data_IF_185026565005
#
_entry.id   IF_185026565005
#
_cell.length_a   1.000
_cell.length_b   1.000
_cell.length_c   1.000
_cell.angle_alpha   90.00
_cell.angle_beta   90.00
_cell.angle_gamma   90.00
#
_symmetry.space_group_name_H-M   'P 1'
#
loop_
_entity.id
_entity.type
_entity.pdbx_description
1 polymer ?
#
# COMPACT_ATOMS: atom_id res chain seq x y z
N UNK A 1 10.93 24.52 -4.41
CA UNK A 1 11.60 23.44 -3.76
C UNK A 1 11.06 22.50 -4.71
N UNK A 2 11.29 21.41 -5.10
CA UNK A 2 11.45 20.09 -5.51
C UNK A 2 11.33 18.49 -4.50
N UNK A 3 10.48 18.71 -4.15
CA UNK A 3 10.14 17.54 -2.50
C UNK A 3 10.21 16.12 -3.48
N UNK A 4 11.10 14.85 -2.86
CA UNK A 4 10.75 14.11 -3.81
C UNK A 4 9.43 13.39 -3.09
N UNK A 5 8.63 12.93 -3.93
CA UNK A 5 7.26 11.90 -3.61
C UNK A 5 7.32 11.00 -3.82
N UNK A 6 6.28 9.73 -2.65
CA UNK A 6 6.71 8.30 -3.18
C UNK A 6 4.91 8.02 -2.78
N UNK A 7 4.48 7.23 -4.10
CA UNK A 7 3.19 6.91 -4.20
C UNK A 7 2.80 5.56 -3.58
N UNK A 8 2.31 5.00 -2.16
CA UNK A 8 2.12 4.45 -1.60
C UNK A 8 1.04 3.62 -1.66
N UNK A 9 1.16 1.97 -1.86
CA UNK A 9 -0.39 1.23 -2.43
C UNK A 9 -0.77 0.65 -1.13
N UNK A 10 -2.10 0.34 -0.15
CA UNK A 10 -2.49 -0.42 0.72
C UNK A 10 -3.13 -1.47 -0.07
N UNK A 11 -3.10 -2.47 -0.39
CA UNK A 11 -3.68 -3.23 -0.69
C UNK A 11 -4.50 -4.10 0.57
N UNK A 12 -5.98 -3.94 0.47
CA UNK A 12 -6.68 -4.50 1.37
C UNK A 12 -7.92 -5.76 0.90
N UNK A 13 -7.74 -6.62 1.22
CA UNK A 13 -8.19 -8.13 1.02
C UNK A 13 -9.41 -8.38 1.99
N UNK A 14 -10.70 -8.42 1.42
CA UNK A 14 -12.21 -8.47 1.88
C UNK A 14 -12.49 -9.82 2.03
N UNK A 15 -13.06 -11.08 2.71
CA UNK A 15 -13.46 -11.31 2.47
C UNK A 15 -15.23 -11.12 1.79
N UNK A 16 -15.95 -11.66 0.99
CA UNK A 16 -17.02 -11.09 0.24
C UNK A 16 -18.27 -12.24 1.11
N UNK A 17 -17.46 -13.32 1.76
CA UNK A 17 -18.63 -14.38 2.79
C UNK A 17 -18.23 -14.33 4.27
N UNK A 18 -17.43 -13.56 4.60
CA UNK A 18 -16.89 -13.51 6.44
C UNK A 18 -16.06 -11.85 6.39
N UNK A 19 -17.22 -11.40 7.27
CA UNK A 19 -16.45 -9.84 7.47
C UNK A 19 -15.60 -10.25 8.40
N UNK A 20 -15.16 -10.98 9.23
CA UNK A 20 -14.07 -11.34 10.10
C UNK A 20 -12.33 -11.15 9.51
N UNK A 21 -12.10 -11.89 7.55
CA UNK A 21 -11.33 -11.46 7.33
C UNK A 21 -10.77 -10.43 6.69
N UNK A 22 -9.85 -8.90 7.10
CA UNK A 22 -9.27 -8.46 6.55
C UNK A 22 -7.83 -8.83 6.85
N UNK A 23 -7.25 -8.32 5.18
CA UNK A 23 -5.73 -9.26 4.88
C UNK A 23 -5.27 -7.93 4.47
N UNK A 24 -3.75 -8.02 4.42
CA UNK A 24 -3.00 -6.92 3.83
C UNK A 24 -2.57 -7.33 2.39
N UNK A 25 -2.40 -6.89 1.62
CA UNK A 25 -1.00 -7.35 0.82
C UNK A 25 0.21 -6.50 0.81
N UNK A 26 1.21 -7.54 1.62
CA UNK A 26 2.51 -7.17 1.57
C UNK A 26 3.59 -7.91 1.09
N UNK A 27 5.01 -7.30 0.99
CA UNK A 27 6.01 -7.72 0.33
C UNK A 27 6.62 -7.85 1.33
N UNK A 28 7.52 -9.34 1.87
CA UNK A 28 8.36 -9.37 2.68
C UNK A 28 9.99 -9.30 2.40
N UNK A 29 10.43 -8.67 3.22
CA UNK A 29 12.10 -8.70 2.86
C UNK A 29 12.77 -8.41 3.50
N UNK A 30 14.18 -8.61 4.01
CA UNK A 30 15.49 -8.95 4.64
C UNK A 30 14.70 -8.22 6.12
N UNK A 31 14.75 -6.63 5.99
CA UNK A 31 14.20 -5.91 6.86
C UNK A 31 12.88 -6.04 7.33
N UNK A 32 12.11 -6.46 7.02
CA UNK A 32 10.49 -6.96 7.78
C UNK A 32 9.97 -6.45 6.34
N UNK A 33 8.06 -6.31 6.92
CA UNK A 33 6.86 -6.47 5.87
C UNK A 33 7.04 -4.62 5.01
N UNK A 34 7.30 -4.98 3.50
CA UNK A 34 6.70 -3.35 3.23
C UNK A 34 5.25 -3.47 2.13
N UNK A 35 5.33 -2.64 2.45
CA UNK A 35 4.35 -2.14 1.25
C UNK A 35 4.68 -1.73 0.13
N UNK A 36 3.69 -1.39 -1.42
CA UNK A 36 4.18 -1.23 -2.70
C UNK A 36 4.60 0.40 -2.65
N UNK A 37 5.17 0.48 -3.16
CA UNK A 37 5.84 2.16 -2.87
C UNK A 37 6.06 2.14 -4.76
N UNK A 38 6.08 3.57 -5.64
CA UNK A 38 6.78 4.08 -6.43
C UNK A 38 6.68 5.18 -6.30
N UNK A 39 8.23 5.71 -6.63
CA UNK A 39 8.04 7.37 -6.84
C UNK A 39 7.54 8.04 -7.98
N UNK A 40 7.51 8.89 -7.34
CA UNK A 40 6.41 10.19 -8.55
C UNK A 40 7.17 10.97 -9.27
N UNK A 41 7.72 10.21 -10.15
CA UNK A 41 8.09 11.15 -11.24
C UNK A 41 7.75 12.52 -11.59
N UNK A 42 8.61 13.42 -11.98
CA UNK A 42 7.64 14.94 -12.80
C UNK A 42 6.76 15.06 -14.12
N UNK A 43 5.90 15.25 -13.86
CA UNK A 43 4.68 15.23 -15.01
C UNK A 43 3.81 14.08 -14.71
N UNK A 44 3.95 13.07 -13.75
CA UNK A 44 3.10 12.22 -13.83
C UNK A 44 2.26 12.44 -12.57
N UNK A 45 0.76 11.49 -13.09
CA UNK A 45 -0.30 12.13 -11.90
C UNK A 45 0.22 10.72 -11.22
N UNK A 46 -0.32 11.27 -9.89
CA UNK A 46 0.04 10.08 -8.73
C UNK A 46 -1.24 9.13 -8.61
N UNK A 47 -2.21 9.40 -9.47
CA UNK A 47 -3.28 8.21 -9.78
C UNK A 47 -2.91 7.45 -10.41
N UNK A 48 -2.14 7.88 -11.53
CA UNK A 48 -1.47 6.66 -12.63
C UNK A 48 -0.30 6.47 -12.40
N UNK A 49 0.55 6.33 -11.35
CA UNK A 49 1.40 6.00 -10.79
C UNK A 49 0.57 4.74 -10.03
N UNK A 50 -0.28 5.26 -8.85
CA UNK A 50 -1.43 4.02 -8.09
C UNK A 50 -1.68 2.98 -9.08
N UNK A 51 -2.15 2.98 -10.06
CA UNK A 51 -2.90 1.96 -11.03
C UNK A 51 -1.69 1.65 -11.74
N UNK A 52 -0.80 1.47 -11.79
CA UNK A 52 0.47 1.06 -12.35
C UNK A 52 0.73 0.04 -11.14
N UNK A 53 1.01 0.51 -9.89
CA UNK A 53 1.14 -0.06 -8.62
C UNK A 53 0.04 -1.47 -8.59
N UNK A 54 -0.94 -1.06 -8.80
CA UNK A 54 -1.91 -2.59 -9.36
C UNK A 54 -2.08 -3.34 -10.26
N UNK A 55 -1.88 -2.77 -11.22
CA UNK A 55 -1.70 -3.38 -12.69
C UNK A 55 -0.38 -4.41 -12.12
N UNK A 56 0.86 -4.02 -12.12
CA UNK A 56 2.01 -4.93 -11.14
C UNK A 56 1.70 -5.86 -10.40
N UNK A 57 1.11 -5.37 -9.01
CA UNK A 57 1.07 -6.17 -7.79
C UNK A 57 -0.69 -7.48 -8.06
N UNK A 58 -1.46 -6.63 -8.80
CA UNK A 58 -2.29 -7.46 -8.64
C UNK A 58 -2.92 -8.29 -10.08
N UNK A 59 -3.13 -9.11 -9.97
CA UNK A 59 -3.87 -9.85 -11.28
C UNK A 59 -5.44 -9.45 -11.48
N UNK A 60 -5.62 -8.12 -11.97
CA UNK A 60 -7.07 -7.52 -12.52
C UNK A 60 -8.05 -8.55 -12.96
N UNK A 61 -7.98 -9.73 -13.29
CA UNK A 61 -8.34 -10.47 -14.10
C UNK A 61 -8.75 -11.70 -13.38
N UNK A 62 -8.29 -12.07 -12.49
CA UNK A 62 -9.02 -12.82 -11.24
C UNK A 62 -9.91 -12.97 -10.34
N UNK A 63 -10.84 -11.34 -10.64
CA UNK A 63 -11.75 -11.41 -10.06
C UNK A 63 -12.55 -10.26 -10.69
N UNK A 64 -13.81 -9.85 -10.08
CA UNK A 64 -14.82 -9.17 -11.07
C UNK A 64 -14.20 -7.57 -10.51
N UNK A 65 -13.46 -6.59 -11.75
CA UNK A 65 -13.42 -5.67 -11.80
C UNK A 65 -14.19 -4.20 -10.91
N UNK A 66 -15.16 -4.56 -10.58
CA UNK A 66 -16.35 -3.60 -9.70
C UNK A 66 -15.92 -3.88 -8.39
N UNK A 67 -15.09 -5.01 -7.88
CA UNK A 67 -14.65 -5.17 -6.38
C UNK A 67 -13.54 -4.73 -6.27
N UNK A 68 -12.88 -3.80 -7.35
CA UNK A 68 -12.15 -3.28 -7.07
C UNK A 68 -12.11 -1.60 -6.86
N UNK A 69 -11.84 -0.90 -5.23
CA UNK A 69 -12.24 0.34 -5.37
C UNK A 69 -10.66 0.89 -4.28
N UNK A 70 -10.48 1.75 -5.44
CA UNK A 70 -9.24 2.83 -5.40
C UNK A 70 -9.71 4.35 -4.65
N UNK A 71 -9.37 4.56 -3.64
CA UNK A 71 -9.27 5.71 -2.73
C UNK A 71 -8.28 6.54 -2.43
N UNK A 72 -7.91 8.05 -2.52
CA UNK A 72 -6.94 8.27 -2.26
C UNK A 72 -7.18 8.21 -0.42
N UNK A 73 -5.88 8.16 0.14
CA UNK A 73 -6.28 7.93 1.96
C UNK A 73 -6.26 9.16 2.51
N UNK A 74 -4.42 9.69 2.46
CA UNK A 74 -4.19 10.76 2.96
C UNK A 74 -2.31 11.31 2.66
N UNK A 75 -1.89 12.15 2.22
CA UNK A 75 -0.33 12.51 2.52
C UNK A 75 0.37 12.22 3.91
N UNK A 76 1.37 11.65 4.05
CA UNK A 76 2.43 11.99 5.18
C UNK A 76 3.87 12.23 4.78
N UNK A 77 4.15 13.72 5.46
CA UNK A 77 5.58 14.05 5.46
C UNK A 77 6.31 14.43 6.67
N UNK A 78 7.11 13.68 5.87
CA UNK A 78 8.28 13.57 7.58
C UNK A 78 9.88 13.56 7.40
N UNK A 79 10.94 14.28 7.89
CA UNK A 79 11.83 15.11 7.23
C UNK A 79 13.35 13.63 7.52
N UNK A 80 12.96 12.59 8.07
CA UNK A 80 13.75 11.44 8.33
C UNK A 80 13.28 10.16 8.41
N UNK A 81 12.19 10.01 7.13
CA UNK A 81 11.32 8.96 6.86
C UNK A 81 12.34 7.87 5.78
N UNK A 82 13.33 8.84 5.75
CA UNK A 82 14.01 7.66 4.55
C UNK A 82 15.67 7.99 4.87
N UNK A 83 16.45 7.42 5.48
CA UNK A 83 17.86 7.55 6.17
C UNK A 83 18.85 8.56 4.96
N UNK A 84 18.37 8.33 3.74
CA UNK A 84 19.24 8.88 2.98
C UNK A 84 18.64 10.26 1.95
N UNK A 85 17.61 10.63 2.75
CA UNK A 85 16.75 11.62 2.18
C UNK A 85 17.24 13.20 2.53
N UNK A 86 18.58 13.20 1.72
CA UNK A 86 18.56 15.07 2.18
C UNK A 86 17.55 16.10 2.17
N UNK A 87 16.21 15.85 1.74
CA UNK A 87 15.38 16.61 1.47
C UNK A 87 14.32 16.07 2.13
N UNK A 88 12.92 16.17 2.77
CA UNK A 88 11.78 15.73 3.51
C UNK A 88 11.17 15.19 2.04
N UNK A 89 10.59 14.38 2.44
CA UNK A 89 10.11 13.06 1.89
C UNK A 89 8.55 12.82 1.72
N UNK A 90 7.93 12.65 0.76
CA UNK A 90 5.72 13.21 1.03
C UNK A 90 5.68 11.24 0.72
N UNK A 91 5.20 10.77 1.37
CA UNK A 91 4.30 10.18 1.06
C UNK A 91 2.64 10.30 0.41
N UNK A 92 2.17 9.94 -0.43
CA UNK A 92 0.98 9.67 -1.17
C UNK A 92 0.46 8.41 -1.27
N UNK A 93 -0.78 8.53 0.14
CA UNK A 93 -1.09 7.15 0.05
C UNK A 93 -2.63 6.34 -0.72
N UNK A 94 -2.77 5.93 -1.68
CA UNK A 94 -3.69 5.17 -1.67
C UNK A 94 -4.13 4.07 -1.06
N UNK A 95 -5.41 3.38 -1.22
CA UNK A 95 -5.90 2.28 -1.01
C UNK A 95 -6.75 2.30 -1.81
N UNK A 96 -6.40 0.61 -1.93
CA UNK A 96 -6.91 -0.49 -3.15
C UNK A 96 -7.94 -1.79 -1.88
N UNK A 97 -8.96 -1.36 -2.21
CA UNK A 97 -9.73 -2.98 -1.39
C UNK A 97 -10.55 -3.55 -2.77
N UNK A 98 -9.60 -5.19 -2.31
CA UNK A 98 -10.38 -5.76 -3.62
C UNK A 98 -10.30 -7.29 -3.01
N UNK A 99 -11.12 -8.40 -3.66
CA UNK A 99 -11.37 -9.59 -2.89
C UNK A 99 -10.34 -10.36 -2.59
N UNK A 100 -10.71 -11.11 -1.43
CA UNK A 100 -9.01 -12.46 -0.81
C UNK A 100 -8.61 -13.22 -1.61
N UNK A 101 -9.89 -13.47 -3.33
CA UNK A 101 -9.53 -14.69 -3.79
C UNK A 101 -8.71 -13.67 -4.82
N UNK A 102 -8.26 -12.64 -4.68
CA UNK A 102 -7.56 -11.97 -5.89
C UNK A 102 -5.94 -12.54 -5.81
N UNK A 103 -5.56 -13.10 -7.21
CA UNK A 103 -4.36 -13.42 -7.31
C UNK A 103 -3.05 -12.06 -7.10
N UNK A 104 -2.37 -12.21 -6.06
CA UNK A 104 -1.23 -10.80 -5.90
C UNK A 104 0.24 -11.74 -6.67
N UNK A 105 0.94 -10.93 -7.46
CA UNK A 105 1.94 -11.08 -8.18
C UNK A 105 3.37 -10.40 -7.47
N UNK A 106 4.67 -10.33 -7.67
CA UNK A 106 5.80 -10.17 -7.32
C UNK A 106 6.33 -10.16 -5.79
N UNK A 107 5.79 -11.27 -5.71
CA UNK A 107 5.87 -11.58 -4.10
C UNK A 107 4.85 -11.10 -3.01
N UNK A 108 4.11 -10.53 -3.38
CA UNK A 108 3.41 -9.69 -2.77
C UNK A 108 2.36 -11.17 -2.07
N UNK A 109 2.02 -11.33 -0.59
CA UNK A 109 1.38 -12.06 -0.19
C UNK A 109 -0.08 -11.24 0.91
N UNK A 110 -0.96 -11.98 0.72
CA UNK A 110 -1.47 -11.99 2.08
C UNK A 110 -1.56 -12.21 3.36
N UNK A 111 -1.46 -10.97 4.49
CA UNK A 111 -0.99 -10.64 5.79
C UNK A 111 -2.61 -10.66 6.73
N UNK A 112 -2.34 -11.51 7.37
CA UNK A 112 -3.78 -11.12 8.35
C UNK A 112 -3.46 -9.90 9.12
N UNK A 113 -4.77 -8.89 8.96
CA UNK A 113 -4.46 -8.09 9.92
C UNK A 113 -4.90 -8.05 11.08
N UNK A 114 -4.39 -8.90 12.31
CA UNK A 114 -4.44 -9.12 13.71
C UNK A 114 -4.04 -8.90 14.62
N UNK A 115 -4.12 -8.77 16.19
CA UNK A 115 -3.18 -8.09 16.93
C UNK A 115 -1.50 -8.74 16.87
N UNK A 116 -1.54 -9.47 16.21
CA UNK A 116 0.45 -10.00 16.10
C UNK A 116 0.77 -8.99 14.62
N UNK A 117 0.02 -7.93 14.07
CA UNK A 117 0.73 -7.53 12.99
C UNK A 117 1.49 -5.83 13.65
N UNK A 118 0.83 -5.67 14.91
CA UNK A 118 1.95 -5.01 15.42
C UNK A 118 3.02 -5.19 15.98
N UNK A 119 3.06 -6.43 16.43
CA UNK A 119 4.21 -6.71 16.61
C UNK A 119 5.88 -7.35 15.46
N UNK A 120 5.21 -7.04 14.40
CA UNK A 120 6.00 -7.66 13.62
C UNK A 120 7.06 -6.30 13.01
N UNK A 121 7.98 -6.26 12.09
CA UNK A 121 9.19 -5.25 12.24
C UNK A 121 8.26 -4.77 10.52
N UNK A 122 8.17 -3.53 10.04
CA UNK A 122 7.85 -2.93 8.79
C UNK A 122 8.93 -2.06 8.59
N UNK A 123 9.55 -1.71 7.40
CA UNK A 123 10.15 -0.93 6.38
C UNK A 123 9.62 0.38 6.67
N UNK A 124 10.36 1.65 7.35
CA UNK A 124 10.26 3.27 6.95
C UNK A 124 9.17 3.48 8.32
N UNK A 125 8.25 3.93 7.62
CA UNK A 125 6.70 3.62 8.53
C UNK A 125 5.88 3.77 7.90
N UNK A 126 6.01 2.14 7.57
CA UNK A 126 4.56 1.85 6.23
C UNK A 126 3.61 1.20 7.11
N UNK A 127 4.13 0.77 8.57
CA UNK A 127 3.01 0.40 9.58
C UNK A 127 2.08 1.91 9.99
N UNK A 128 2.56 3.28 10.27
CA UNK A 128 1.52 4.33 10.18
C UNK A 128 0.85 4.42 9.10
N UNK A 129 1.32 3.88 8.09
CA UNK A 129 0.60 4.59 6.61
C UNK A 129 -0.22 3.54 6.52
N UNK A 130 0.00 2.12 6.67
CA UNK A 130 -1.40 1.72 6.86
C UNK A 130 -2.47 1.77 7.86
N UNK A 131 -2.03 2.08 8.99
CA UNK A 131 -2.92 2.53 10.18
C UNK A 131 -3.77 3.95 9.23
N UNK A 132 -3.00 4.81 9.01
CA UNK A 132 -3.87 5.95 8.29
C UNK A 132 -4.86 5.74 7.23
N UNK A 133 -4.36 4.93 6.50
CA UNK A 133 -5.25 3.87 4.87
C UNK A 133 -6.53 3.66 5.20
N UNK A 134 -6.04 2.56 6.84
CA UNK A 134 -7.27 1.87 7.51
C UNK A 134 -8.72 2.83 8.05
N UNK A 135 -7.99 3.87 9.02
CA UNK A 135 -8.89 5.03 9.51
C UNK A 135 -9.75 5.76 8.62
N UNK A 136 -8.86 6.46 7.51
CA UNK A 136 -9.51 7.58 6.66
C UNK A 136 -10.15 7.29 5.25
N UNK A 137 -9.67 6.12 5.08
CA UNK A 137 -10.28 5.87 3.65
C UNK A 137 -11.38 4.54 3.21
#
# INVERSE_FOLDING_TARGET
MKFPAHVNLVVVGVDNYQPEGIELGLIETSDGFSLTEAKLEYGKKSYDVARDLIKKYIDITSFKRHLLVLSPARFVDGPDRYPDALLQDIALIYKVIIPLNACLKNDMQWIPLDQNIQNKTFCKDHLNIINIALQNG
#
